data_IF_194840207327
#
_entry.id   IF_194840207327
#
_cell.length_a   1.000
_cell.length_b   1.000
_cell.length_c   1.000
_cell.angle_alpha   90.00
_cell.angle_beta   90.00
_cell.angle_gamma   90.00
#
_symmetry.space_group_name_H-M   'P 1'
#
loop_
_entity.id
_entity.type
_entity.pdbx_description
1 polymer ?
#
# COMPACT_ATOMS: atom_id res chain seq x y z
N UNK A 1 -1.67 -11.12 21.56
CA UNK A 1 -2.19 -9.80 21.73
C UNK A 1 -2.92 -9.53 20.77
N UNK A 2 -3.90 -9.11 20.41
CA UNK A 2 -4.75 -8.96 19.47
C UNK A 2 -4.62 -7.05 18.85
N UNK A 3 -3.42 -7.40 18.51
CA UNK A 3 -3.44 -5.65 17.52
C UNK A 3 -4.67 -4.90 17.20
N UNK A 4 -5.17 -5.51 16.42
CA UNK A 4 -6.15 -5.03 15.90
C UNK A 4 -7.58 -4.84 16.97
N UNK A 5 -7.95 -5.44 17.30
CA UNK A 5 -8.80 -5.19 18.81
C UNK A 5 -8.39 -3.92 19.61
N UNK A 6 -7.15 -3.97 19.79
CA UNK A 6 -6.46 -2.56 20.76
C UNK A 6 -6.62 -1.52 19.94
N UNK A 7 -6.05 -1.58 18.70
CA UNK A 7 -6.09 -0.16 17.60
C UNK A 7 -7.40 0.02 17.67
N UNK A 8 -8.51 -0.66 17.39
CA UNK A 8 -9.76 -0.25 16.92
C UNK A 8 -10.31 0.35 18.29
N UNK A 9 -10.01 0.11 20.16
CA UNK A 9 -10.28 0.76 20.66
C UNK A 9 -9.36 1.72 21.17
N UNK A 10 -8.28 2.25 20.97
CA UNK A 10 -8.02 3.36 21.14
C UNK A 10 -8.34 4.42 19.75
N UNK A 11 -8.42 4.45 18.57
CA UNK A 11 -8.96 5.23 17.34
C UNK A 11 -10.36 5.38 18.17
N UNK A 12 -11.54 4.54 18.54
CA UNK A 12 -12.86 4.96 18.55
C UNK A 12 -12.60 5.94 20.25
N UNK A 13 -11.65 5.59 20.98
CA UNK A 13 -11.85 6.54 22.16
C UNK A 13 -11.24 7.93 21.43
N UNK A 14 -10.36 8.11 20.69
CA UNK A 14 -9.75 9.49 20.40
C UNK A 14 -10.69 10.14 19.10
N UNK A 15 -11.41 8.98 18.61
CA UNK A 15 -12.67 9.91 17.84
C UNK A 15 -13.82 10.39 18.56
N UNK A 16 -14.48 9.75 19.58
CA UNK A 16 -15.53 10.20 20.93
C UNK A 16 -14.69 11.47 21.29
N UNK A 17 -13.42 11.26 21.52
CA UNK A 17 -12.68 12.90 22.29
C UNK A 17 -12.65 13.95 21.22
N UNK A 18 -12.58 13.59 20.01
CA UNK A 18 -12.71 14.64 19.23
C UNK A 18 -14.02 14.89 18.71
N UNK A 19 -15.08 14.14 18.65
CA UNK A 19 -16.43 14.59 18.53
C UNK A 19 -17.07 15.08 19.95
N UNK A 20 -16.46 15.68 20.43
CA UNK A 20 -16.90 16.53 22.01
C UNK A 20 -16.28 17.25 21.66
N UNK A 21 -15.02 17.65 21.11
CA UNK A 21 -13.73 18.88 20.78
C UNK A 21 -14.74 19.32 19.99
N UNK A 22 -15.32 18.84 18.39
CA UNK A 22 -16.29 19.65 17.73
C UNK A 22 -17.07 20.29 17.89
N UNK A 23 -18.41 19.34 18.55
CA UNK A 23 -19.55 19.52 19.10
C UNK A 23 -19.56 20.82 19.97
N UNK A 24 -18.08 21.22 20.49
CA UNK A 24 -18.03 22.29 21.36
C UNK A 24 -17.52 23.51 20.94
N UNK A 25 -17.28 23.49 19.14
CA UNK A 25 -16.86 24.49 18.41
C UNK A 25 -17.77 25.17 17.76
N UNK A 26 -17.61 26.45 17.17
CA UNK A 26 -18.29 27.34 16.35
C UNK A 26 -18.25 27.00 15.50
N UNK A 27 -19.56 27.55 13.98
CA UNK A 27 -20.02 26.92 12.98
C UNK A 27 -18.93 27.44 11.70
N UNK A 28 -18.28 28.11 12.13
CA UNK A 28 -16.74 28.47 10.42
C UNK A 28 -15.83 27.95 11.19
N UNK A 29 -15.75 27.26 12.81
CA UNK A 29 -14.68 26.08 12.89
C UNK A 29 -14.70 24.87 12.25
N UNK A 30 -16.37 24.62 12.44
CA UNK A 30 -16.76 23.31 12.07
C UNK A 30 -16.75 22.93 10.76
N UNK A 31 -16.72 24.14 9.65
CA UNK A 31 -16.57 24.09 8.24
C UNK A 31 -15.10 24.07 7.34
N UNK A 32 -14.27 24.96 8.34
CA UNK A 32 -13.54 24.46 8.33
C UNK A 32 -12.47 23.17 8.89
N UNK A 33 -12.61 22.48 9.48
CA UNK A 33 -12.38 20.91 9.89
C UNK A 33 -13.29 19.87 9.23
N UNK A 34 -14.14 20.60 8.39
CA UNK A 34 -15.38 19.32 7.43
C UNK A 34 -14.72 18.37 7.18
N UNK A 35 -13.26 18.85 6.15
CA UNK A 35 -12.57 17.28 5.65
C UNK A 35 -12.03 16.52 6.63
N UNK A 36 -11.03 17.01 8.12
CA UNK A 36 -10.61 16.26 8.98
C UNK A 36 -11.72 15.60 9.66
N UNK A 37 -13.15 16.01 9.39
CA UNK A 37 -14.47 15.27 10.23
C UNK A 37 -14.53 14.26 9.84
N UNK A 38 -14.86 14.29 7.88
CA UNK A 38 -15.30 13.35 7.21
C UNK A 38 -13.90 12.01 7.17
N UNK A 39 -12.82 12.28 6.83
CA UNK A 39 -11.64 11.56 6.72
C UNK A 39 -11.46 10.65 7.96
N UNK A 40 -11.72 11.59 8.97
CA UNK A 40 -11.51 11.05 10.71
C UNK A 40 -12.48 9.58 10.73
N UNK A 41 -13.89 9.83 10.38
CA UNK A 41 -15.02 9.28 10.76
C UNK A 41 -15.14 7.89 9.26
N UNK A 42 -14.07 7.76 8.25
CA UNK A 42 -14.28 6.94 7.82
C UNK A 42 -13.21 6.11 7.88
N UNK A 43 -12.08 6.42 8.86
CA UNK A 43 -11.04 5.92 8.85
C UNK A 43 -11.66 5.16 10.27
N UNK A 44 -12.19 5.34 11.15
CA UNK A 44 -12.97 4.52 12.45
C UNK A 44 -13.70 3.91 12.03
N UNK A 45 -14.34 4.06 10.95
CA UNK A 45 -15.44 2.81 10.15
C UNK A 45 -14.90 1.80 9.74
N UNK A 46 -13.56 2.03 8.93
CA UNK A 46 -13.23 0.80 7.49
C UNK A 46 -11.55 0.44 8.53
N UNK A 47 -11.19 1.15 8.87
CA UNK A 47 -9.47 0.56 9.71
C UNK A 47 -9.25 -0.38 9.92
N UNK A 48 -10.52 -1.11 10.74
CA UNK A 48 -9.81 -2.54 11.01
C UNK A 48 -10.18 -3.70 9.71
N UNK A 49 -10.72 -3.38 9.07
CA UNK A 49 -11.45 -4.46 7.48
C UNK A 49 -10.21 -4.20 6.67
N UNK A 50 -9.66 -2.67 6.37
CA UNK A 50 -8.63 -2.90 5.65
C UNK A 50 -7.03 -3.16 5.49
N UNK A 51 -6.83 -3.04 6.67
CA UNK A 51 -5.11 -3.35 7.01
C UNK A 51 -4.85 -4.89 7.63
N UNK A 52 -4.34 -5.09 8.08
CA UNK A 52 -3.06 -6.02 8.81
C UNK A 52 -3.16 -6.42 9.87
N UNK A 53 -2.30 -7.42 10.49
CA UNK A 53 -2.24 -7.39 11.92
C UNK A 53 -0.87 -6.89 12.20
N UNK A 54 -0.19 -6.62 11.13
CA UNK A 54 1.23 -5.84 11.12
C UNK A 54 1.20 -4.09 11.02
N UNK A 55 0.17 -3.93 10.33
CA UNK A 55 0.23 -2.60 10.08
C UNK A 55 -0.52 -2.49 11.13
N UNK A 56 -2.11 -2.99 12.02
CA UNK A 56 -2.39 -2.87 13.38
C UNK A 56 -1.30 -2.63 14.48
N UNK A 57 -0.10 -3.21 14.43
CA UNK A 57 1.03 -3.11 15.41
C UNK A 57 1.54 -1.93 15.04
N UNK A 58 2.46 -1.20 13.98
CA UNK A 58 3.05 -0.28 13.70
C UNK A 58 2.06 1.04 14.25
N UNK A 59 0.57 0.92 13.66
CA UNK A 59 -0.30 1.86 13.85
C UNK A 59 0.11 2.62 15.18
N UNK A 60 -0.22 1.34 16.46
CA UNK A 60 -0.01 1.18 17.84
C UNK A 60 0.45 2.31 18.32
N UNK A 61 2.47 1.84 17.36
CA UNK A 61 3.65 2.35 18.45
C UNK A 61 3.29 3.80 17.96
N UNK A 62 2.55 4.63 17.25
CA UNK A 62 2.45 5.95 17.20
C UNK A 62 1.54 6.83 18.31
N UNK A 63 1.81 7.83 18.41
CA UNK A 63 1.66 8.54 19.47
C UNK A 63 0.05 9.03 19.33
N UNK A 64 -0.45 9.55 17.53
CA UNK A 64 -1.50 9.73 17.38
C UNK A 64 -1.77 9.23 16.23
N UNK A 65 -2.36 7.67 15.95
CA UNK A 65 -2.61 7.27 14.61
C UNK A 65 -3.86 7.09 13.77
N UNK A 66 -4.63 8.32 14.67
CA UNK A 66 -5.97 8.21 14.05
C UNK A 66 -5.50 10.14 13.49
N UNK A 67 -4.86 11.04 13.69
CA UNK A 67 -4.16 11.93 13.13
C UNK A 67 -3.71 11.60 11.94
N UNK A 68 -2.65 10.88 12.04
CA UNK A 68 -1.27 10.09 10.93
C UNK A 68 -2.11 10.13 9.78
N UNK A 69 -2.96 8.91 9.95
CA UNK A 69 -3.66 8.26 9.21
C UNK A 69 -4.84 9.59 8.30
N UNK A 70 -5.81 10.13 9.04
CA UNK A 70 -6.19 11.14 8.57
C UNK A 70 -5.29 12.31 7.61
N UNK A 71 -4.55 12.31 8.26
CA UNK A 71 -3.83 13.68 7.54
C UNK A 71 -3.06 12.90 6.36
N UNK A 72 -2.89 12.02 6.22
CA UNK A 72 -2.27 10.75 4.86
C UNK A 72 -3.44 10.58 4.07
N UNK A 73 -4.56 10.30 4.86
CA UNK A 73 -5.55 10.12 3.67
C UNK A 73 -6.33 11.28 2.74
N UNK A 74 -6.28 12.50 3.52
CA UNK A 74 -6.41 13.96 2.97
C UNK A 74 -5.48 14.15 2.16
N UNK A 75 -4.10 13.85 1.92
CA UNK A 75 -2.93 14.51 1.37
C UNK A 75 -3.05 13.23 -0.04
N UNK A 76 -3.49 11.96 -0.25
CA UNK A 76 -3.47 11.18 -0.85
C UNK A 76 -4.77 11.35 -1.96
N UNK A 77 -5.99 11.01 -1.26
CA UNK A 77 -7.33 11.07 -1.73
C UNK A 77 -8.33 12.36 -1.91
N UNK A 78 -7.66 13.23 -0.93
CA UNK A 78 -8.88 14.49 -0.34
C UNK A 78 -10.19 14.21 0.03
N UNK A 79 -10.75 14.97 0.24
CA UNK A 79 -12.09 15.11 1.15
C UNK A 79 -13.62 14.31 0.45
N UNK A 80 -13.39 14.18 -0.94
CA UNK A 80 -14.84 13.18 -1.76
C UNK A 80 -14.21 12.05 -2.00
N UNK A 81 -12.99 11.49 -2.03
CA UNK A 81 -13.07 9.91 -2.11
C UNK A 81 -13.69 9.27 -1.15
N UNK A 82 -14.06 8.15 -1.27
CA UNK A 82 -14.83 7.07 -0.71
C UNK A 82 -14.51 5.63 -0.60
N UNK A 83 -13.50 5.39 -1.88
CA UNK A 83 -13.23 4.05 -1.75
C UNK A 83 -11.79 3.65 -0.70
N UNK A 84 -12.58 3.49 0.23
CA UNK A 84 -11.95 2.33 1.69
C UNK A 84 -11.05 1.24 1.57
N UNK A 85 -10.40 1.27 0.10
CA UNK A 85 -9.70 0.25 -0.73
C UNK A 85 -8.00 0.99 -0.27
N UNK A 86 -8.33 2.26 -0.77
CA UNK A 86 -7.36 3.08 -0.62
C UNK A 86 -6.52 2.99 0.76
N UNK A 87 -7.50 3.40 1.74
CA UNK A 87 -6.80 3.07 3.22
C UNK A 87 -5.26 2.31 3.61
N UNK A 88 -5.44 1.41 3.26
CA UNK A 88 -4.06 0.09 3.23
C UNK A 88 -3.04 0.94 2.52
N UNK A 89 -3.41 1.71 1.55
CA UNK A 89 -2.00 2.60 0.80
C UNK A 89 -1.41 3.77 1.58
N UNK A 90 -2.57 4.03 2.33
CA UNK A 90 -2.11 5.43 3.06
C UNK A 90 -1.12 4.75 4.67
N UNK A 91 -1.69 3.32 4.98
CA UNK A 91 -0.77 3.16 6.07
C UNK A 91 0.35 2.38 5.55
N UNK A 92 0.48 1.77 4.33
CA UNK A 92 1.63 1.28 3.82
C UNK A 92 3.06 2.66 3.84
N UNK A 93 2.24 3.81 2.67
CA UNK A 93 3.19 5.29 3.04
C UNK A 93 3.37 5.43 4.42
N UNK A 94 2.75 5.91 5.25
CA UNK A 94 2.72 6.22 6.47
C UNK A 94 4.02 5.40 6.82
N UNK A 95 4.09 3.61 6.64
CA UNK A 95 5.41 2.78 7.39
C UNK A 95 6.45 3.38 6.72
N UNK A 96 6.36 3.73 5.08
CA UNK A 96 7.81 4.00 4.76
C UNK A 96 8.16 5.42 4.97
N UNK A 97 7.28 6.08 5.19
CA UNK A 97 7.82 7.74 5.64
C UNK A 97 8.63 7.45 7.32
N UNK A 98 8.05 6.44 8.12
CA UNK A 98 8.65 6.67 9.40
C UNK A 98 9.98 5.50 9.61
N UNK A 99 9.97 4.70 8.21
CA UNK A 99 11.12 3.51 7.81
C UNK A 99 11.99 4.02 7.49
N UNK A 100 12.22 5.55 7.02
CA UNK A 100 14.01 5.73 6.72
C UNK A 100 14.72 4.82 6.84
N UNK A 101 15.45 4.25 5.66
CA UNK A 101 16.43 3.29 6.01
C UNK A 101 15.90 1.75 5.19
N UNK A 102 14.47 1.31 5.36
CA UNK A 102 14.21 -0.26 4.65
C UNK A 102 14.22 0.18 3.20
N UNK A 103 14.81 -0.64 2.69
CA UNK A 103 14.62 -0.96 1.04
C UNK A 103 13.70 -1.38 0.95
N UNK A 104 12.54 -0.50 -0.97
CA UNK A 104 11.52 -0.80 -1.01
C UNK A 104 11.47 -2.53 -0.78
N UNK A 105 10.45 -2.95 -0.42
CA UNK A 105 10.49 -4.46 -0.50
C UNK A 105 10.06 -4.91 -1.92
N UNK A 106 10.85 -5.83 -2.53
CA UNK A 106 10.64 -6.31 -3.98
C UNK A 106 9.27 -7.45 -4.04
N UNK A 107 8.84 -7.44 -5.01
CA UNK A 107 8.05 -8.33 -5.19
C UNK A 107 7.99 -9.90 -4.80
N UNK A 108 9.49 -9.92 -4.58
CA UNK A 108 9.61 -11.26 -4.00
C UNK A 108 9.61 -11.40 -2.82
N UNK A 109 10.02 -10.05 -2.20
CA UNK A 109 10.08 -10.22 -0.48
C UNK A 109 8.45 -10.51 0.08
N UNK A 110 7.56 -9.58 -1.02
CA UNK A 110 5.99 -9.41 -0.90
C UNK A 110 5.75 -11.00 -0.79
N UNK A 111 5.59 -11.85 -1.86
CA UNK A 111 5.54 -12.95 -2.15
C UNK A 111 5.67 -14.01 -1.28
N UNK A 112 6.70 -13.92 -0.63
CA UNK A 112 7.46 -14.59 0.43
C UNK A 112 6.73 -14.43 1.54
N UNK A 113 6.43 -13.01 2.03
CA UNK A 113 5.77 -12.58 3.13
C UNK A 113 4.29 -13.23 3.40
N UNK A 114 3.65 -13.20 1.86
CA UNK A 114 2.14 -13.00 1.54
C UNK A 114 1.98 -14.46 1.13
N UNK A 115 2.78 -15.91 1.33
CA UNK A 115 2.44 -16.96 0.94
C UNK A 115 1.34 -17.53 1.09
N UNK A 116 0.85 -18.55 0.07
CA UNK A 116 -1.01 -18.65 -0.01
C UNK A 116 -2.04 -17.23 -0.70
N UNK A 117 -1.29 -16.45 -1.09
CA UNK A 117 -1.97 -15.65 -1.48
C UNK A 117 -2.36 -15.64 -3.01
N UNK A 118 -3.63 -14.72 -3.56
CA UNK A 118 -3.87 -14.58 -4.76
C UNK A 118 -2.96 -13.33 -5.23
N UNK A 119 -2.88 -12.82 -6.30
CA UNK A 119 -2.00 -11.48 -6.53
C UNK A 119 -2.65 -10.75 -8.03
N UNK A 120 -2.76 -9.54 -8.24
CA UNK A 120 -3.08 -8.99 -9.52
C UNK A 120 -1.50 -7.80 -9.26
N UNK A 121 -0.88 -7.48 -10.10
CA UNK A 121 0.01 -7.11 -10.44
C UNK A 121 -0.27 -5.78 -11.48
N UNK A 122 -0.26 -4.50 -11.59
CA UNK A 122 0.47 -3.52 -12.37
C UNK A 122 1.88 -3.48 -12.26
N UNK A 123 2.08 -3.88 -13.45
CA UNK A 123 3.79 -3.68 -13.96
C UNK A 123 4.19 -2.72 -15.07
N UNK A 124 5.29 -2.34 -14.86
CA UNK A 124 5.20 -1.63 -16.46
C UNK A 124 5.67 -2.23 -17.58
N UNK A 125 5.46 -3.59 -17.26
CA UNK A 125 4.95 -4.75 -18.82
C UNK A 125 3.92 -5.41 -19.00
N UNK A 126 2.84 -4.74 -18.20
CA UNK A 126 1.81 -5.01 -18.18
C UNK A 126 0.98 -5.21 -17.08
N UNK A 127 -0.05 -5.97 -17.05
CA UNK A 127 -1.01 -7.01 -15.83
C UNK A 127 -0.56 -8.41 -16.09
N UNK A 128 -0.19 -8.60 -14.53
CA UNK A 128 -0.17 -9.85 -14.04
C UNK A 128 -1.08 -10.50 -12.83
N UNK A 129 -1.61 -11.23 -13.16
CA UNK A 129 -2.97 -12.00 -12.38
C UNK A 129 -2.07 -12.94 -12.23
N UNK A 130 -2.37 -13.75 -10.60
CA UNK A 130 -1.23 -14.81 -10.68
C UNK A 130 -2.20 -15.40 -9.38
N UNK A 131 -2.53 -16.89 -9.72
CA UNK A 131 -3.12 -18.01 -8.53
C UNK A 131 -1.74 -17.88 -7.28
N UNK A 132 -2.11 -18.83 -6.02
CA UNK A 132 -1.13 -19.25 -5.43
C UNK A 132 -0.15 -20.14 -6.26
N UNK A 133 -0.27 -20.95 -7.07
CA UNK A 133 0.40 -21.74 -7.60
C UNK A 133 1.31 -21.14 -8.54
N UNK A 134 0.93 -19.72 -9.11
CA UNK A 134 1.37 -19.74 -10.03
C UNK A 134 2.55 -18.48 -9.30
N UNK A 135 2.33 -17.92 -8.52
CA UNK A 135 2.86 -17.19 -7.72
C UNK A 135 4.19 -18.12 -6.87
N UNK A 136 4.09 -19.52 -6.39
CA UNK A 136 4.81 -20.19 -5.80
C UNK A 136 5.75 -20.28 -7.41
N UNK A 137 5.52 -21.20 -8.21
CA UNK A 137 5.98 -21.42 -9.24
C UNK A 137 6.85 -20.29 -9.84
N UNK A 138 6.80 -18.77 -9.96
CA UNK A 138 7.35 -17.77 -10.19
C UNK A 138 8.20 -17.52 -8.99
N UNK A 139 8.28 -17.74 -8.03
CA UNK A 139 9.48 -17.94 -6.91
C UNK A 139 10.35 -18.98 -6.75
N UNK A 140 10.25 -19.90 -7.76
CA UNK A 140 11.21 -21.15 -8.09
C UNK A 140 11.66 -20.91 -9.65
N UNK A 141 11.22 -18.97 -10.14
CA UNK A 141 12.21 -19.06 -11.38
C UNK A 141 11.19 -19.51 -12.54
N UNK A 142 10.25 -19.90 -12.92
CA UNK A 142 9.61 -19.76 -14.11
C UNK A 142 9.09 -18.67 -14.21
N UNK A 143 8.46 -18.28 -15.73
CA UNK A 143 8.19 -17.05 -15.91
C UNK A 143 6.85 -17.11 -16.15
N UNK A 144 6.21 -16.00 -16.16
CA UNK A 144 4.59 -15.53 -16.16
C UNK A 144 4.17 -15.11 -17.29
N UNK A 145 2.71 -15.43 -17.32
CA UNK A 145 2.08 -14.42 -18.54
C UNK A 145 1.88 -13.40 -18.03
N UNK A 146 2.23 -12.10 -18.91
CA UNK A 146 1.96 -10.63 -18.50
C UNK A 146 0.91 -10.34 -19.56
N UNK A 147 0.16 -9.42 -19.49
CA UNK A 147 -1.33 -8.94 -20.18
C UNK A 147 -0.75 -7.68 -20.99
N UNK A 148 -0.18 -6.73 -21.76
CA UNK A 148 0.15 -5.77 -21.91
C UNK A 148 -1.37 -4.66 -22.11
N UNK A 149 -2.60 -5.20 -21.96
CA UNK A 149 -3.66 -4.70 -22.40
C UNK A 149 -4.22 -4.29 -23.57
N UNK A 150 -4.12 -5.13 -24.61
CA UNK A 150 -4.13 -5.34 -25.33
C UNK A 150 -4.90 -6.81 -25.26
N UNK A 151 -6.56 -6.66 -25.56
CA UNK A 151 -7.26 -8.23 -25.76
C UNK A 151 -7.04 -9.00 -26.60
N UNK A 152 -6.68 -10.19 -26.01
CA UNK A 152 -6.25 -11.29 -26.41
C UNK A 152 -4.77 -12.18 -26.85
N UNK A 153 -4.17 -10.50 -26.62
CA UNK A 153 -1.98 -10.88 -26.55
C UNK A 153 -2.10 -11.26 -24.85
N UNK A 154 -0.91 -12.08 -24.94
CA UNK A 154 -0.11 -12.29 -23.76
C UNK A 154 1.22 -12.73 -23.91
N UNK A 155 1.94 -11.67 -23.54
CA UNK A 155 3.58 -11.69 -23.79
C UNK A 155 4.37 -12.71 -22.18
N UNK A 156 5.20 -13.55 -22.71
CA UNK A 156 6.02 -14.66 -21.19
C UNK A 156 7.05 -12.98 -20.73
N UNK A 157 6.98 -13.43 -19.99
CA UNK A 157 7.99 -12.52 -18.77
C UNK A 157 9.21 -13.47 -18.16
N UNK A 158 9.79 -13.16 -17.84
CA UNK A 158 10.68 -14.03 -17.12
C UNK A 158 10.86 -13.64 -15.89
N UNK A 159 11.03 -14.83 -14.57
CA UNK A 159 10.67 -14.47 -13.14
C UNK A 159 11.55 -13.74 -12.53
N UNK A 160 12.72 -13.19 -13.09
CA UNK A 160 13.63 -12.04 -12.32
C UNK A 160 13.19 -11.42 -12.41
N UNK A 161 12.43 -10.85 -14.06
CA UNK A 161 11.65 -9.21 -14.13
C UNK A 161 10.97 -9.16 -13.71
N UNK A 162 9.87 -10.00 -13.43
CA UNK A 162 9.02 -9.66 -11.86
C UNK A 162 9.24 -9.25 -10.83
N UNK A 163 10.25 -10.31 -10.17
CA UNK A 163 10.72 -10.46 -9.00
C UNK A 163 11.43 -9.65 -8.49
N UNK A 164 12.45 -8.78 -9.03
CA UNK A 164 12.93 -7.89 -8.86
C UNK A 164 11.96 -6.31 -8.75
N UNK A 165 10.99 -6.37 -9.55
CA UNK A 165 10.42 -4.98 -9.28
C UNK A 165 10.11 -4.64 -7.82
N UNK A 166 10.16 -3.07 -7.57
CA UNK A 166 9.48 -2.62 -6.09
C UNK A 166 8.12 -2.47 -6.21
N UNK A 167 7.80 -3.09 -5.09
CA UNK A 167 6.25 -2.44 -4.75
C UNK A 167 6.14 -1.14 -4.05
N UNK A 168 5.41 -0.69 -5.21
CA UNK A 168 4.87 1.25 -5.00
C UNK A 168 3.57 1.32 -3.97
N UNK A 169 2.42 -0.05 -4.01
CA UNK A 169 1.68 0.02 -3.51
C UNK A 169 1.03 -1.39 -3.38
N UNK A 170 0.45 -1.66 -2.12
CA UNK A 170 -0.58 -3.01 -2.34
C UNK A 170 -1.32 -2.93 -1.18
N UNK A 171 -2.62 -3.93 -1.98
CA UNK A 171 -3.89 -3.32 -1.40
C UNK A 171 -4.80 -4.90 -1.01
N UNK A 172 -5.28 -5.11 -0.34
CA UNK A 172 -6.01 -6.45 -0.47
C UNK A 172 -7.68 -6.09 -0.26
N UNK A 173 -8.27 -6.37 -1.95
CA UNK A 173 -9.49 -6.60 -1.99
C UNK A 173 -10.00 -8.09 -2.20
N UNK A 174 -11.61 -8.58 -1.39
CA UNK A 174 -11.86 -9.40 -2.08
C UNK A 174 -11.22 -11.03 -1.72
N UNK A 175 -9.96 -11.04 -1.00
CA UNK A 175 -8.90 -12.41 -0.64
C UNK A 175 -7.93 -12.01 -1.89
N UNK A 176 -8.07 -10.78 -2.71
CA UNK A 176 -6.93 -10.60 -3.99
C UNK A 176 -5.97 -9.80 -3.61
N UNK A 177 -5.02 -9.78 -3.75
CA UNK A 177 -3.56 -8.56 -3.69
C UNK A 177 -3.26 -7.80 -4.56
N UNK A 178 -3.81 -6.68 -5.00
CA UNK A 178 -3.32 -5.48 -6.06
C UNK A 178 -2.07 -4.72 -5.67
N UNK A 179 -0.95 -4.88 -6.37
CA UNK A 179 -0.14 -4.05 -6.16
C UNK A 179 0.16 -3.38 -7.43
N UNK A 180 0.91 -2.30 -7.03
CA UNK A 180 1.45 -1.31 -8.67
C UNK A 180 2.95 -1.66 -7.66
N UNK A 181 3.60 -1.62 -9.50
CA UNK A 181 4.92 -1.87 -9.55
C UNK A 181 6.10 -1.07 -10.28
N UNK A 182 7.14 -0.86 -9.94
CA UNK A 182 8.03 -0.39 -10.66
C UNK A 182 9.56 -0.81 -10.77
N UNK A 183 9.86 -0.87 -12.09
CA UNK A 183 11.06 -1.50 -12.63
C UNK A 183 12.08 -1.12 -11.58
N UNK A 184 13.40 -1.83 -11.00
CA UNK A 184 14.62 -1.28 -10.18
C UNK A 184 15.19 -0.14 -10.54
N UNK A 185 15.48 0.58 -9.82
CA UNK A 185 16.39 1.73 -10.03
C UNK A 185 17.84 1.27 -10.82
N UNK A 186 17.79 1.71 -12.23
CA UNK A 186 19.24 1.44 -12.41
C UNK A 186 20.12 2.16 -11.96
N UNK A 187 21.21 1.75 -11.21
CA UNK A 187 21.90 2.39 -10.59
C UNK A 187 22.99 2.32 -11.78
N UNK A 188 23.07 3.97 -12.47
CA UNK A 188 23.68 4.40 -13.43
C UNK A 188 25.46 3.49 -13.47
N UNK A 189 26.07 2.19 -14.28
CA UNK A 189 27.17 2.28 -14.78
C UNK A 189 27.58 3.18 -15.56
N UNK A 190 28.90 3.51 -14.75
CA UNK A 190 29.09 4.68 -16.04
C UNK A 190 29.64 4.59 -17.58
N UNK A 191 29.20 4.93 -18.64
CA UNK A 191 29.55 4.51 -19.68
C UNK A 191 31.13 4.09 -19.68
N UNK A 192 31.13 2.43 -20.36
CA UNK A 192 32.37 1.94 -20.52
C UNK A 192 32.86 2.62 -21.90
N UNK A 193 34.21 4.02 -21.61
CA UNK A 193 34.38 4.11 -22.94
C UNK A 193 35.50 3.63 -23.58
N UNK A 194 35.34 3.02 -24.37
CA UNK A 194 35.81 1.85 -25.05
C UNK A 194 36.89 3.08 -25.67
N UNK A 195 38.17 3.15 -25.30
CA UNK A 195 39.03 4.29 -25.95
C UNK A 195 39.98 3.58 -27.08
N UNK A 196 39.25 3.16 -28.73
CA UNK A 196 40.04 2.79 -29.44
C UNK A 196 41.09 3.99 -29.76
N UNK A 197 42.61 3.73 -29.18
CA UNK A 197 44.01 3.84 -29.85
C UNK A 197 44.11 3.88 -31.36
N UNK A 198 44.07 4.89 -32.15
CA UNK A 198 44.46 4.31 -33.43
C UNK A 198 46.04 5.06 -33.36
#
# INVERSE_FOLDING_TARGET
>A
MNYKNELKKKISADYERRVKQWMSSDPAQLVDAAETIAAARLIRDNLDDAITTQDAKFLLDLDDPLGYVTDRWISENGADNSHKEELQHCVWTLQQDFGEGQAPATVRDFLMEHKGGVFSLMTPCGYVSMTEAQAESLLDGHGIKSHPGVAGVSMEVSADEILTQTVKSANRQNGVWYLLTESPEQTQSPPEMEVNMC
#
